data_IF_354108457995
#
_entry.id   IF_354108457995
#
_cell.length_a   1.000
_cell.length_b   1.000
_cell.length_c   1.000
_cell.angle_alpha   90.00
_cell.angle_beta   90.00
_cell.angle_gamma   90.00
#
_symmetry.space_group_name_H-M   'P 1'
#
loop_
_entity.id
_entity.type
_entity.pdbx_description
1 polymer ?
#
# COMPACT_ATOMS: atom_id res chain seq x y z
N UNK A 1 20.01 3.82 -36.76
CA UNK A 1 18.84 3.77 -36.41
C UNK A 1 17.80 2.79 -35.80
N UNK A 2 18.57 1.86 -35.90
CA UNK A 2 17.84 0.15 -34.85
C UNK A 2 18.26 0.67 -33.16
N UNK A 3 19.45 1.57 -32.69
CA UNK A 3 19.46 1.52 -31.73
C UNK A 3 18.27 2.75 -30.82
N UNK A 4 17.90 3.26 -31.59
CA UNK A 4 16.90 4.24 -30.94
C UNK A 4 15.73 3.68 -31.15
N UNK A 5 15.14 2.95 -31.88
CA UNK A 5 13.98 2.33 -31.94
C UNK A 5 13.84 0.97 -30.19
N UNK A 6 15.11 0.67 -30.26
CA UNK A 6 15.20 -0.48 -29.27
C UNK A 6 15.08 0.00 -27.86
N UNK A 7 15.44 1.62 -27.61
CA UNK A 7 16.01 2.00 -26.53
C UNK A 7 14.83 2.68 -25.76
N UNK A 8 13.93 3.19 -26.99
CA UNK A 8 12.03 3.64 -26.85
C UNK A 8 11.36 2.59 -26.67
N UNK A 9 11.76 1.31 -27.22
CA UNK A 9 10.61 0.38 -27.22
C UNK A 9 11.21 -0.24 -24.94
N UNK A 10 12.45 -0.46 -24.51
CA UNK A 10 13.08 -0.85 -23.62
C UNK A 10 12.19 0.11 -22.32
N UNK A 11 12.13 1.67 -23.06
CA UNK A 11 11.93 2.74 -21.79
C UNK A 11 10.41 2.68 -21.63
N UNK A 12 9.62 2.63 -22.51
CA UNK A 12 8.31 2.53 -22.43
C UNK A 12 7.96 1.05 -21.50
N UNK A 13 8.36 -0.04 -21.70
CA UNK A 13 8.21 -0.86 -21.11
C UNK A 13 8.54 -0.87 -19.64
N UNK A 14 9.52 -0.46 -19.24
CA UNK A 14 10.13 -0.40 -17.92
C UNK A 14 8.98 1.18 -17.38
N UNK A 15 8.53 1.72 -18.07
CA UNK A 15 7.33 2.56 -17.52
C UNK A 15 5.82 1.99 -17.25
N UNK A 16 5.53 0.89 -18.08
CA UNK A 16 4.41 0.42 -18.09
C UNK A 16 4.59 -0.57 -17.35
N UNK A 17 5.75 -1.18 -16.58
CA UNK A 17 6.22 -2.11 -15.32
C UNK A 17 6.02 -1.46 -14.08
N UNK A 18 6.67 -0.15 -13.83
CA UNK A 18 6.50 0.66 -12.83
C UNK A 18 5.24 1.03 -12.70
N UNK A 19 4.36 1.62 -14.01
CA UNK A 19 2.94 1.75 -13.65
C UNK A 19 1.67 0.58 -12.75
N UNK A 20 2.22 -0.79 -13.02
CA UNK A 20 1.32 -2.14 -12.74
C UNK A 20 1.57 -2.82 -11.56
N UNK A 21 3.18 -2.07 -11.03
CA UNK A 21 3.53 -2.30 -9.32
C UNK A 21 3.00 -1.30 -9.09
N UNK A 22 3.02 -0.05 -9.44
CA UNK A 22 2.17 1.17 -8.50
C UNK A 22 0.56 0.55 -7.87
N UNK A 23 -0.18 0.28 -9.12
CA UNK A 23 -1.45 0.21 -8.94
C UNK A 23 -1.56 -1.18 -7.62
N UNK A 24 -0.68 -2.07 -7.73
CA UNK A 24 -1.41 -3.36 -6.99
C UNK A 24 -0.72 -2.79 -5.48
N UNK A 25 0.28 -2.13 -5.72
CA UNK A 25 0.88 -1.20 -4.23
C UNK A 25 -0.78 -0.82 -3.71
N UNK A 26 -1.24 0.18 -4.38
CA UNK A 26 -2.11 1.01 -4.34
C UNK A 26 -3.63 -0.02 -3.36
N UNK A 27 -3.67 -1.15 -4.15
CA UNK A 27 -4.45 -1.62 -3.22
C UNK A 27 -4.33 -2.58 -2.22
N UNK A 28 -3.29 -3.32 -2.57
CA UNK A 28 -3.11 -3.53 -0.57
C UNK A 28 -2.94 -3.01 -0.29
N UNK A 29 -2.46 -1.41 -0.29
CA UNK A 29 -2.81 -0.14 0.79
C UNK A 29 -4.26 -0.18 1.22
N UNK A 30 -5.06 0.17 0.19
CA UNK A 30 -6.41 0.28 0.49
C UNK A 30 -6.91 -1.36 1.42
N UNK A 31 -6.67 -2.08 0.96
CA UNK A 31 -7.11 -4.04 1.68
C UNK A 31 -6.98 -3.89 3.39
N UNK A 32 -5.37 -3.04 3.46
CA UNK A 32 -4.55 -3.08 4.69
C UNK A 32 -5.40 -2.48 5.65
N UNK A 33 -4.97 -1.54 5.39
CA UNK A 33 -6.14 0.42 5.91
C UNK A 33 -7.47 -0.35 5.91
N UNK A 34 -8.72 -0.96 5.18
CA UNK A 34 -9.45 -1.64 5.46
C UNK A 34 -9.48 -2.06 6.51
N UNK A 35 -8.96 -3.65 6.75
CA UNK A 35 -9.00 -4.45 7.76
C UNK A 35 -8.58 -3.88 9.08
N UNK A 36 -7.51 -2.87 8.79
CA UNK A 36 -7.05 -1.81 10.33
C UNK A 36 -8.41 -1.38 10.69
N UNK A 37 -9.66 -0.62 9.98
CA UNK A 37 -10.43 -0.05 10.45
C UNK A 37 -11.35 -0.98 10.97
N UNK A 38 -11.66 -2.06 10.23
CA UNK A 38 -12.67 -3.06 10.83
C UNK A 38 -12.49 -2.95 12.10
N UNK A 39 -10.78 -3.78 12.39
CA UNK A 39 -10.87 -4.46 13.63
C UNK A 39 -10.70 -3.18 14.55
N UNK A 40 -10.60 -2.01 14.56
CA UNK A 40 -10.38 -1.21 15.19
C UNK A 40 -12.14 -1.02 15.63
N UNK A 41 -12.95 -0.74 14.41
CA UNK A 41 -14.42 -0.74 14.98
C UNK A 41 -14.76 -2.18 15.81
N UNK A 42 -14.52 -3.45 15.68
CA UNK A 42 -14.77 -5.00 16.67
C UNK A 42 -14.05 -4.60 18.17
N UNK A 43 -12.79 -4.40 18.07
CA UNK A 43 -11.91 -4.21 19.11
C UNK A 43 -12.89 -3.14 20.21
N UNK A 44 -13.43 -1.71 19.52
CA UNK A 44 -13.97 -0.80 19.71
C UNK A 44 -15.41 -1.72 20.51
N UNK A 45 -15.85 -2.07 19.84
CA UNK A 45 -17.17 -2.44 20.38
C UNK A 45 -17.44 -3.83 21.15
N UNK A 46 -16.10 -4.74 21.23
CA UNK A 46 -15.64 -5.47 22.28
C UNK A 46 -15.65 -5.49 23.95
N UNK A 47 -14.49 -3.77 23.72
CA UNK A 47 -14.02 -3.13 24.83
C UNK A 47 -15.65 -2.10 25.19
N UNK A 48 -16.09 -1.98 24.76
CA UNK A 48 -17.03 -0.83 25.08
C UNK A 48 -18.43 -1.35 25.33
N UNK A 49 -18.47 -2.47 24.62
CA UNK A 49 -20.26 -2.88 24.67
C UNK A 49 -20.32 -3.44 26.20
N UNK A 50 -19.63 -3.59 27.53
CA UNK A 50 -20.23 -4.04 28.68
C UNK A 50 -20.03 -2.63 29.69
N UNK A 51 -19.36 -1.38 29.56
CA UNK A 51 -19.25 -0.31 30.13
C UNK A 51 -20.13 0.64 30.43
N UNK A 52 -21.27 1.07 30.95
CA UNK A 52 -22.13 2.15 30.77
C UNK A 52 -20.92 3.49 31.06
N UNK A 53 -21.30 4.15 30.21
CA UNK A 53 -21.69 5.69 29.80
C UNK A 53 -20.54 6.74 31.01
N UNK A 54 -19.99 6.55 31.60
CA UNK A 54 -19.35 7.43 32.64
C UNK A 54 -17.90 7.33 32.30
N UNK A 55 -17.18 8.59 32.03
CA UNK A 55 -15.49 9.21 31.92
C UNK A 55 -15.23 8.57 30.79
N UNK A 56 -15.40 7.88 29.21
CA UNK A 56 -14.70 7.96 28.43
C UNK A 56 -14.23 8.88 27.02
N UNK A 57 -15.39 9.68 27.27
CA UNK A 57 -15.22 10.82 25.93
C UNK A 57 -13.80 11.05 25.49
N UNK A 58 -12.80 11.09 26.68
CA UNK A 58 -11.51 11.64 25.95
C UNK A 58 -10.74 10.39 25.43
N UNK A 59 -10.75 9.12 25.57
CA UNK A 59 -10.50 8.32 25.20
C UNK A 59 -10.86 7.77 23.98
N UNK A 60 -12.01 8.50 23.65
CA UNK A 60 -13.09 8.09 22.08
C UNK A 60 -12.06 8.90 21.10
N UNK A 61 -11.52 10.05 21.80
CA UNK A 61 -11.06 11.00 20.94
C UNK A 61 -9.88 10.93 20.35
N UNK A 62 -9.09 10.11 21.47
CA UNK A 62 -7.62 9.87 21.52
C UNK A 62 -7.37 8.62 20.94
N UNK A 63 -8.15 7.60 20.78
CA UNK A 63 -8.08 6.82 19.93
C UNK A 63 -8.57 7.11 18.63
N UNK A 64 -9.61 7.70 17.73
CA UNK A 64 -10.00 8.13 16.91
C UNK A 64 -8.85 9.23 16.17
N UNK A 65 -8.16 9.63 16.87
CA UNK A 65 -7.08 11.10 16.55
C UNK A 65 -5.90 9.91 16.22
N UNK A 66 -5.66 8.92 17.04
CA UNK A 66 -4.30 8.16 16.98
C UNK A 66 -4.78 7.02 15.92
N UNK A 67 -6.04 6.30 15.69
CA UNK A 67 -6.27 5.41 14.66
C UNK A 67 -6.51 6.53 13.33
N UNK A 68 -7.08 7.48 13.21
CA UNK A 68 -6.52 8.47 11.77
C UNK A 68 -5.45 9.27 11.59
N UNK A 69 -4.38 8.97 12.58
CA UNK A 69 -3.08 9.68 12.59
C UNK A 69 -2.20 8.06 12.08
N UNK A 70 -2.78 6.65 12.34
CA UNK A 70 -2.12 5.86 12.76
C UNK A 70 -2.55 5.50 11.48
N UNK A 71 -3.89 5.16 10.33
CA UNK A 71 -4.24 5.11 9.00
C UNK A 71 -3.77 5.89 8.17
N UNK A 72 -3.35 7.19 8.40
CA UNK A 72 -3.11 8.27 7.45
C UNK A 72 -0.93 8.15 7.33
N UNK A 73 -0.95 7.99 8.19
CA UNK A 73 0.63 7.09 8.67
C UNK A 73 0.79 6.19 8.02
N UNK A 74 0.46 5.06 7.96
CA UNK A 74 0.43 3.86 7.48
C UNK A 74 0.09 4.29 6.07
N UNK A 75 -0.65 4.84 5.59
CA UNK A 75 -0.88 4.69 4.13
C UNK A 75 -0.08 5.99 3.40
N UNK A 76 0.41 6.94 4.40
CA UNK A 76 1.59 7.65 3.67
C UNK A 76 3.02 6.65 3.86
N UNK A 77 3.19 6.07 5.16
CA UNK A 77 4.88 5.44 5.17
C UNK A 77 4.78 4.13 5.13
N UNK A 78 3.67 3.34 5.10
CA UNK A 78 3.96 1.86 4.49
C UNK A 78 4.27 1.80 2.50
N UNK A 79 3.55 2.51 2.13
CA UNK A 79 4.44 2.34 0.74
C UNK A 79 5.82 2.18 0.55
N UNK A 80 6.59 3.28 1.94
CA UNK A 80 8.15 3.05 1.99
C UNK A 80 8.71 1.99 2.88
N UNK A 81 7.59 1.41 3.83
CA UNK A 81 8.21 0.45 5.11
C UNK A 81 7.79 -0.86 4.28
N UNK A 82 6.73 -0.76 3.62
CA UNK A 82 6.46 -2.70 3.59
C UNK A 82 6.89 -2.88 2.32
N UNK A 83 6.33 -2.23 1.19
CA UNK A 83 6.24 -2.47 -0.09
C UNK A 83 7.19 -1.20 -0.36
N UNK A 84 8.52 -1.33 0.38
CA UNK A 84 9.61 -0.27 -0.39
C UNK A 84 10.75 -0.53 -1.40
N UNK A 85 11.48 0.43 -1.60
CA UNK A 85 11.89 0.84 -3.29
C UNK A 85 12.58 -0.69 -3.66
N UNK A 86 13.44 -2.02 -2.43
CA UNK A 86 13.56 -2.74 -3.17
C UNK A 86 12.56 -4.00 -3.63
N UNK A 87 11.54 -3.83 -2.93
CA UNK A 87 10.41 -5.03 -3.67
C UNK A 87 9.49 -4.30 -4.98
N UNK A 88 9.93 -2.77 -5.12
CA UNK A 88 9.20 -2.55 -6.52
C UNK A 88 10.41 -2.66 -7.58
N UNK A 89 11.76 -2.40 -7.32
CA UNK A 89 12.75 -2.79 -8.47
C UNK A 89 12.85 -4.29 -8.32
N UNK A 90 12.59 -4.65 -7.81
CA UNK A 90 12.56 -6.74 -7.86
C UNK A 90 11.25 -6.98 -8.88
N UNK A 91 10.56 -6.27 -8.77
CA UNK A 91 9.38 -6.76 -9.35
C UNK A 91 9.15 -6.29 -10.46
N UNK A 92 9.80 -5.43 -10.97
CA UNK A 92 10.06 -4.37 -12.04
C UNK A 92 10.79 -5.57 -13.24
N UNK A 93 11.98 -5.51 -12.38
CA UNK A 93 12.77 -6.00 -12.85
C UNK A 93 12.93 -7.88 -13.51
N UNK A 94 11.67 -8.12 -12.64
CA UNK A 94 11.47 -9.60 -12.55
C UNK A 94 10.36 -9.37 -13.78
N UNK A 95 9.61 -8.53 -14.41
CA UNK A 95 8.70 -8.32 -15.47
C UNK A 95 9.40 -8.23 -16.44
N UNK A 96 10.57 -7.11 -16.44
CA UNK A 96 11.34 -6.81 -17.63
C UNK A 96 12.07 -8.17 -18.40
N UNK A 97 12.75 -9.14 -17.14
CA UNK A 97 13.04 -10.40 -17.06
C UNK A 97 11.75 -10.91 -18.25
N UNK A 98 10.92 -10.91 -18.06
CA UNK A 98 9.52 -12.01 -18.40
C UNK A 98 9.17 -11.29 -19.99
N UNK A 99 9.35 -10.08 -20.16
CA UNK A 99 9.59 -9.80 -21.52
C UNK A 99 10.44 -9.46 -22.42
N UNK A 100 11.83 -9.54 -21.88
CA UNK A 100 12.95 -10.39 -23.13
C UNK A 100 12.61 -11.49 -23.49
N UNK A 101 12.31 -12.59 -22.10
CA UNK A 101 12.33 -14.18 -22.21
C UNK A 101 11.01 -14.15 -23.48
N UNK A 102 10.01 -13.50 -23.89
CA UNK A 102 8.69 -13.64 -24.27
C UNK A 102 9.21 -12.90 -26.24
N UNK A 103 10.25 -12.47 -25.89
CA UNK A 103 10.71 -11.83 -27.32
C UNK A 103 11.97 -13.17 -27.96
N UNK A 104 12.74 -13.67 -27.08
CA UNK A 104 13.09 -15.04 -27.71
C UNK A 104 13.67 -16.36 -28.28
#
# INVERSE_FOLDING_TARGET
>A
METYHTEKSEDLRYQLAIKQVKKEKSFYIHAIVYFFVNLMIIVSNVIFGKTQWASMENYYTAIFWGFGLGVHGLSVFLPNFILGKEWETRKIEKLMKEYKDMEG
#
